data_IF_431460383404
#
_entry.id   IF_431460383404
#
_cell.length_a   1.000
_cell.length_b   1.000
_cell.length_c   1.000
_cell.angle_alpha   90.00
_cell.angle_beta   90.00
_cell.angle_gamma   90.00
#
_symmetry.space_group_name_H-M   'P 1'
#
loop_
_entity.id
_entity.type
_entity.pdbx_description
1 polymer ?
#
# COMPACT_ATOMS: atom_id res chain seq x y z
N UNK A 1 19.85 7.51 -32.47
CA UNK A 1 20.53 7.70 -31.29
C UNK A 1 20.03 8.49 -30.07
N UNK A 2 18.67 7.59 -29.67
CA UNK A 2 17.42 7.87 -28.75
C UNK A 2 18.21 7.58 -27.58
N UNK A 3 18.35 9.13 -26.78
CA UNK A 3 19.36 9.71 -25.48
C UNK A 3 18.24 8.47 -24.72
N UNK A 4 18.30 7.76 -23.91
CA UNK A 4 17.92 7.20 -23.16
C UNK A 4 17.53 8.30 -21.50
N UNK A 5 16.04 8.36 -21.46
CA UNK A 5 16.00 8.99 -20.42
C UNK A 5 16.81 8.30 -19.36
N UNK A 6 17.64 8.75 -18.61
CA UNK A 6 17.86 7.92 -17.05
C UNK A 6 16.40 8.80 -16.01
N UNK A 7 15.82 7.65 -16.33
CA UNK A 7 14.48 7.63 -15.23
C UNK A 7 14.97 7.05 -13.40
N UNK A 8 16.17 7.79 -13.58
CA UNK A 8 16.46 7.29 -12.24
C UNK A 8 15.36 7.38 -11.08
N UNK A 9 15.12 7.19 -9.63
CA UNK A 9 13.94 7.22 -8.80
C UNK A 9 14.40 8.84 -9.04
N UNK A 10 13.37 9.35 -8.93
CA UNK A 10 12.64 10.66 -8.46
C UNK A 10 13.48 11.10 -7.05
N UNK A 11 13.72 12.87 -7.11
CA UNK A 11 14.42 12.68 -6.18
C UNK A 11 13.45 12.46 -4.59
N UNK A 12 11.88 12.71 -5.22
CA UNK A 12 11.00 12.61 -3.65
C UNK A 12 10.82 11.33 -3.18
N UNK A 13 10.73 10.22 -4.25
CA UNK A 13 10.85 8.70 -4.16
C UNK A 13 11.99 8.36 -3.74
N UNK A 14 13.45 9.11 -3.59
CA UNK A 14 14.88 8.49 -2.81
C UNK A 14 14.48 9.20 -1.98
N UNK A 15 14.15 9.73 -1.21
CA UNK A 15 13.83 10.69 -0.02
C UNK A 15 12.65 10.65 1.01
N UNK A 16 11.87 9.55 0.50
CA UNK A 16 10.16 9.26 0.69
C UNK A 16 10.30 8.83 2.47
N UNK A 17 11.15 8.55 2.49
CA UNK A 17 11.62 8.07 4.24
C UNK A 17 11.85 9.53 4.74
N UNK A 18 12.38 9.86 4.36
CA UNK A 18 12.57 11.24 5.47
C UNK A 18 11.90 12.34 5.34
N UNK A 19 11.11 12.43 4.07
CA UNK A 19 9.68 13.40 3.99
C UNK A 19 8.76 12.78 4.82
N UNK A 20 8.44 11.30 4.82
CA UNK A 20 7.28 10.63 5.78
C UNK A 20 7.58 11.40 7.91
N UNK A 21 8.73 11.24 7.82
CA UNK A 21 9.45 11.36 9.20
C UNK A 21 9.27 12.63 9.55
N UNK A 22 9.69 13.58 8.14
CA UNK A 22 9.31 15.30 8.51
C UNK A 22 7.85 15.62 9.02
N UNK A 23 7.18 15.08 7.94
CA UNK A 23 5.70 14.82 8.18
C UNK A 23 4.84 14.80 9.23
N UNK A 24 5.75 13.39 10.02
CA UNK A 24 5.12 12.88 11.05
C UNK A 24 5.76 13.85 12.17
N UNK A 25 6.83 14.55 12.60
CA UNK A 25 6.94 16.04 13.25
C UNK A 25 6.26 17.00 13.14
N UNK A 26 5.82 16.98 12.02
CA UNK A 26 4.88 18.38 11.24
C UNK A 26 3.32 18.48 11.84
N UNK A 27 2.76 16.78 11.64
CA UNK A 27 2.10 16.61 12.35
C UNK A 27 1.56 17.20 13.60
N UNK A 28 2.83 16.35 14.20
CA UNK A 28 3.01 16.11 16.04
C UNK A 28 3.08 17.49 16.28
N UNK A 29 3.53 18.54 15.77
CA UNK A 29 3.62 19.74 16.50
C UNK A 29 2.80 20.57 15.90
N UNK A 30 1.85 20.19 15.07
CA UNK A 30 0.64 21.04 14.87
C UNK A 30 -0.31 20.53 15.80
N UNK A 31 -0.72 19.25 15.64
CA UNK A 31 -1.94 18.75 16.91
C UNK A 31 -1.20 19.62 18.03
N UNK A 32 0.18 18.94 19.04
CA UNK A 32 0.59 19.80 20.41
C UNK A 32 -0.09 21.10 20.43
N UNK A 33 0.75 22.21 19.24
CA UNK A 33 0.93 23.54 19.08
C UNK A 33 -0.33 24.75 18.98
N UNK A 34 -0.77 23.37 17.99
CA UNK A 34 -2.29 23.91 16.89
C UNK A 34 -3.09 23.50 17.10
N UNK A 35 -3.55 22.75 18.28
CA UNK A 35 -5.07 21.96 18.36
C UNK A 35 -6.42 22.06 17.91
N UNK A 36 -6.37 23.62 17.58
CA UNK A 36 -7.67 24.18 16.60
C UNK A 36 -7.53 23.68 15.67
N UNK A 37 -6.49 23.48 14.40
CA UNK A 37 -6.24 22.76 12.98
C UNK A 37 -6.84 21.30 13.17
N UNK A 38 -6.68 20.34 14.06
CA UNK A 38 -7.03 19.12 13.88
C UNK A 38 -9.02 18.76 14.34
N UNK A 39 -8.74 19.84 15.24
CA UNK A 39 -10.35 20.20 15.90
C UNK A 39 -11.10 20.78 15.06
N UNK A 40 -10.46 21.86 14.34
CA UNK A 40 -11.33 22.37 12.96
C UNK A 40 -11.59 21.40 11.98
N UNK A 41 -10.66 20.37 11.53
CA UNK A 41 -10.70 19.40 10.25
C UNK A 41 -11.81 18.06 10.72
N UNK A 42 -12.00 18.02 12.16
CA UNK A 42 -12.56 16.94 12.45
C UNK A 42 -14.38 17.79 12.47
N UNK A 43 -14.33 18.60 12.55
CA UNK A 43 -15.59 19.18 12.19
C UNK A 43 -16.15 18.46 10.90
N UNK A 44 -15.54 18.51 9.85
CA UNK A 44 -16.04 17.90 8.42
C UNK A 44 -16.14 16.04 8.24
N UNK A 45 -16.16 15.89 9.47
CA UNK A 45 -16.79 14.24 9.26
C UNK A 45 -18.46 13.93 9.29
N UNK A 46 -18.17 13.18 8.52
CA UNK A 46 -19.62 12.01 7.90
C UNK A 46 -19.56 10.71 7.84
N UNK A 47 -20.15 10.21 8.80
CA UNK A 47 -20.48 8.75 9.23
C UNK A 47 -18.92 8.18 9.50
N UNK A 48 -18.12 8.89 10.36
CA UNK A 48 -17.32 8.87 10.86
C UNK A 48 -15.71 8.69 9.93
N UNK A 49 -16.34 9.45 8.61
CA UNK A 49 -15.24 9.70 7.06
C UNK A 49 -14.94 11.15 7.15
N UNK A 50 -13.67 11.58 7.84
CA UNK A 50 -13.18 12.87 7.44
C UNK A 50 -13.15 13.13 6.18
N UNK A 51 -13.84 14.33 5.67
CA UNK A 51 -13.90 14.59 4.09
C UNK A 51 -12.79 15.65 4.01
N UNK A 52 -11.79 15.95 4.45
CA UNK A 52 -10.84 16.29 4.18
C UNK A 52 -9.51 15.28 3.49
N UNK A 53 -9.53 14.20 4.55
CA UNK A 53 -8.68 13.25 3.89
C UNK A 53 -9.20 12.09 3.04
N UNK A 54 -10.39 12.19 2.72
CA UNK A 54 -10.96 11.43 1.70
C UNK A 54 -10.51 11.92 0.36
N UNK A 55 -10.73 13.37 0.77
CA UNK A 55 -10.42 14.03 -0.73
C UNK A 55 -9.03 13.68 -1.18
N UNK A 56 -8.06 13.94 0.15
CA UNK A 56 -6.43 13.70 -0.39
C UNK A 56 -6.43 12.11 -0.45
N UNK A 57 -6.94 11.44 -0.20
CA UNK A 57 -6.88 9.64 -0.72
C UNK A 57 -7.18 9.47 -2.09
N UNK A 58 -8.52 10.59 -2.54
CA UNK A 58 -8.96 10.69 -3.49
C UNK A 58 -7.97 11.01 -4.58
N UNK A 59 -7.31 12.00 -4.41
CA UNK A 59 -6.32 12.82 -5.23
C UNK A 59 -5.00 11.95 -5.12
N UNK A 60 -4.78 10.77 -4.02
CA UNK A 60 -3.87 9.67 -4.29
C UNK A 60 -4.12 8.36 -5.61
N UNK A 61 -5.12 8.14 -5.19
CA UNK A 61 -5.68 6.50 -5.54
C UNK A 61 -6.34 6.96 -7.21
N UNK A 62 -6.81 8.23 -7.50
CA UNK A 62 -7.32 8.26 -8.82
C UNK A 62 -6.14 8.10 -9.81
N UNK A 63 -5.35 9.27 -9.19
CA UNK A 63 -3.85 8.92 -10.41
C UNK A 63 -3.76 7.20 -11.00
N UNK A 64 -3.38 6.73 -9.73
CA UNK A 64 -2.85 5.30 -10.08
C UNK A 64 -3.74 4.74 -10.54
N UNK A 65 -4.98 4.60 -10.38
CA UNK A 65 -6.41 4.01 -11.33
C UNK A 65 -6.41 4.12 -12.54
N UNK A 66 -5.96 5.58 -12.97
CA UNK A 66 -5.94 6.16 -14.68
C UNK A 66 -4.58 5.03 -15.41
N UNK A 67 -3.59 4.59 -14.29
CA UNK A 67 -2.64 3.75 -15.18
C UNK A 67 -3.22 2.05 -15.15
N UNK A 68 -4.14 1.97 -14.66
CA UNK A 68 -4.79 0.34 -14.44
C UNK A 68 -5.17 -0.04 -16.26
N UNK A 69 -4.32 -0.87 -16.77
CA UNK A 69 -4.35 -1.09 -17.99
C UNK A 69 -5.26 -2.86 -18.17
N UNK A 70 -6.31 -2.58 -18.46
CA UNK A 70 -7.15 -4.06 -18.57
C UNK A 70 -7.24 -4.56 -20.14
N UNK A 71 -6.40 -3.62 -21.10
CA UNK A 71 -6.62 -4.26 -22.33
C UNK A 71 -5.19 -5.26 -22.37
N UNK A 72 -4.04 -5.38 -21.09
CA UNK A 72 -2.77 -6.00 -21.04
C UNK A 72 -3.33 -7.38 -20.50
N UNK A 73 -4.40 -7.41 -19.77
CA UNK A 73 -4.78 -8.55 -19.39
C UNK A 73 -5.00 -9.75 -19.71
N UNK A 74 -5.68 -9.16 -21.29
CA UNK A 74 -6.10 -10.08 -22.54
C UNK A 74 -5.08 -10.99 -23.04
N UNK A 75 -3.39 -10.43 -22.76
CA UNK A 75 -2.27 -10.72 -22.97
C UNK A 75 -1.73 -11.72 -22.18
N UNK A 76 -2.44 -11.86 -21.07
CA UNK A 76 -1.94 -12.98 -19.80
C UNK A 76 -1.51 -14.37 -20.13
N UNK A 77 -2.41 -14.84 -20.87
CA UNK A 77 -2.35 -16.19 -21.88
C UNK A 77 -1.02 -16.79 -21.69
N UNK A 78 0.33 -15.82 -22.36
CA UNK A 78 1.05 -16.18 -23.03
C UNK A 78 2.54 -16.68 -21.59
N UNK A 79 1.89 -16.44 -20.52
CA UNK A 79 2.93 -16.85 -19.02
C UNK A 79 2.07 -16.90 -17.92
N UNK A 80 1.30 -17.91 -17.59
CA UNK A 80 0.08 -17.72 -16.43
C UNK A 80 1.13 -17.91 -15.17
N UNK A 81 2.20 -18.76 -14.87
CA UNK A 81 2.89 -19.28 -13.78
C UNK A 81 3.44 -17.89 -12.56
N UNK A 82 4.08 -17.04 -13.02
CA UNK A 82 3.96 -15.92 -12.51
C UNK A 82 3.15 -15.11 -11.83
N UNK A 83 1.90 -14.99 -12.75
CA UNK A 83 0.64 -14.41 -12.06
C UNK A 83 0.10 -15.51 -11.31
N UNK A 84 0.19 -16.72 -11.21
CA UNK A 84 -0.77 -17.52 -9.68
C UNK A 84 0.75 -17.66 -9.30
N UNK A 85 1.68 -17.42 -8.82
CA UNK A 85 2.95 -17.55 -8.02
C UNK A 85 1.96 -16.02 -7.38
N UNK A 86 1.85 -15.05 -7.88
CA UNK A 86 1.90 -13.68 -7.18
C UNK A 86 0.75 -13.55 -6.56
N UNK A 87 -0.88 -14.21 -7.30
CA UNK A 87 -2.18 -14.36 -6.53
C UNK A 87 -2.27 -15.18 -5.72
N UNK A 88 -1.94 -16.32 -5.53
CA UNK A 88 -1.49 -16.61 -4.31
C UNK A 88 -0.94 -16.50 -2.94
N UNK A 89 0.26 -15.74 -3.19
CA UNK A 89 1.09 -15.23 -2.47
C UNK A 89 0.22 -13.93 -1.80
N UNK A 90 -0.25 -13.20 -2.97
CA UNK A 90 -1.04 -12.06 -2.09
C UNK A 90 -2.40 -11.90 -1.92
N UNK A 91 -2.84 -13.25 -1.93
CA UNK A 91 -4.32 -13.09 -1.64
C UNK A 91 -4.57 -14.88 -0.46
N UNK A 92 -3.88 -15.41 -0.97
CA UNK A 92 -3.74 -16.40 0.59
C UNK A 92 -2.80 -17.23 1.69
N UNK A 93 -1.75 -16.45 1.28
CA UNK A 93 -0.42 -16.03 2.09
C UNK A 93 -0.60 -15.41 2.97
N UNK A 94 -0.09 -13.96 2.22
CA UNK A 94 0.15 -12.27 2.67
C UNK A 94 -0.91 -12.14 4.15
N UNK A 95 -2.26 -12.22 3.91
CA UNK A 95 -2.86 -11.76 4.77
C UNK A 95 -2.91 -11.98 5.94
N UNK A 96 -2.85 -13.77 6.11
CA UNK A 96 -3.15 -14.31 7.11
C UNK A 96 -1.38 -14.57 7.65
N UNK A 97 -0.50 -14.69 6.62
CA UNK A 97 0.59 -14.57 7.94
C UNK A 97 1.25 -12.96 8.37
N UNK A 98 0.49 -11.74 7.97
CA UNK A 98 0.35 -10.94 8.48
C UNK A 98 -0.36 -10.77 9.84
N UNK A 99 -1.54 -11.57 9.52
CA UNK A 99 -2.47 -11.73 10.64
C UNK A 99 -1.66 -12.08 11.87
N UNK A 100 -1.39 -13.14 11.66
CA UNK A 100 -0.25 -14.45 12.42
C UNK A 100 0.69 -13.79 13.21
N UNK A 101 1.48 -13.17 12.23
CA UNK A 101 3.03 -12.64 12.72
C UNK A 101 2.43 -11.47 13.77
N UNK A 102 1.40 -10.56 13.40
CA UNK A 102 1.43 -9.07 14.00
C UNK A 102 0.35 -9.87 15.51
N UNK A 103 -0.31 -10.67 15.38
CA UNK A 103 -1.04 -11.99 16.65
C UNK A 103 -0.01 -11.71 17.33
N UNK A 104 1.62 -12.62 16.95
CA UNK A 104 2.40 -13.29 17.72
C UNK A 104 2.97 -12.35 18.13
N UNK A 105 3.50 -10.51 17.97
CA UNK A 105 4.00 -10.02 18.67
C UNK A 105 3.39 -9.09 19.14
N UNK A 106 2.17 -8.90 19.28
CA UNK A 106 1.30 -7.64 19.95
C UNK A 106 0.64 -8.71 21.31
N UNK A 107 0.22 -9.82 21.04
CA UNK A 107 -0.07 -10.69 22.53
C UNK A 107 0.50 -11.85 22.68
N UNK A 108 1.85 -11.88 22.15
CA UNK A 108 2.79 -13.05 23.03
C UNK A 108 3.59 -12.68 23.42
N UNK A 109 5.41 -11.78 22.40
CA UNK A 109 6.17 -11.34 22.39
C UNK A 109 5.96 -9.87 23.45
N UNK A 110 5.09 -8.89 22.74
CA UNK A 110 5.15 -7.59 23.71
C UNK A 110 3.96 -7.46 24.43
N UNK A 111 3.21 -8.81 24.86
CA UNK A 111 2.13 -8.79 25.88
C UNK A 111 2.37 -7.84 26.75
N UNK A 112 3.32 -7.50 27.26
CA UNK A 112 3.96 -6.85 28.70
C UNK A 112 4.05 -5.16 28.06
N UNK A 113 4.76 -4.87 27.33
CA UNK A 113 4.70 -3.71 26.67
C UNK A 113 3.59 -3.04 26.20
N UNK A 114 2.39 -3.56 25.88
CA UNK A 114 0.99 -3.27 25.08
C UNK A 114 0.27 -3.41 25.83
N UNK A 115 -0.86 -2.62 25.97
CA UNK A 115 -1.83 -2.58 26.91
C UNK A 115 -2.85 -3.15 25.77
N UNK A 116 -3.91 -4.58 26.18
CA UNK A 116 -4.75 -5.35 25.39
C UNK A 116 -5.74 -4.62 24.39
N UNK A 117 -6.23 -3.75 24.81
CA UNK A 117 -7.30 -2.73 23.74
C UNK A 117 -5.69 -2.45 23.13
N UNK A 118 -4.99 -1.66 23.22
CA UNK A 118 -4.40 -1.14 21.79
C UNK A 118 -3.26 -2.26 21.18
N UNK A 119 -3.23 -3.39 21.43
CA UNK A 119 -3.04 -4.50 20.75
C UNK A 119 -3.72 -5.03 20.12
N UNK A 120 -5.05 -5.21 20.06
CA UNK A 120 -5.95 -5.35 19.48
C UNK A 120 -6.26 -4.28 17.87
N UNK A 121 -6.23 -3.15 18.57
CA UNK A 121 -6.02 -2.03 17.42
C UNK A 121 -5.13 -2.13 16.70
N UNK A 122 -3.87 -2.55 17.03
CA UNK A 122 -2.52 -2.45 16.01
C UNK A 122 -2.56 -3.73 15.19
N UNK A 123 -2.97 -4.94 15.67
CA UNK A 123 -3.78 -6.05 15.01
C UNK A 123 -4.44 -6.32 13.59
N UNK A 124 -5.61 -5.20 14.26
CA UNK A 124 -6.40 -4.56 13.03
C UNK A 124 -6.08 -3.45 11.89
N UNK A 125 -5.53 -2.81 12.60
CA UNK A 125 -4.14 -1.79 11.63
C UNK A 125 -3.81 -2.44 10.41
N UNK A 126 -2.23 -3.43 11.70
CA UNK A 126 -1.48 -4.83 10.53
C UNK A 126 -2.50 -5.24 10.20
N UNK A 127 -3.32 -5.82 9.97
CA UNK A 127 -4.44 -6.95 9.29
C UNK A 127 -4.69 -5.88 7.95
N UNK A 128 -5.62 -4.39 7.94
CA UNK A 128 -5.81 -4.11 6.97
C UNK A 128 -5.27 -3.92 5.73
N UNK A 129 -3.53 -3.18 6.56
CA UNK A 129 -2.50 -3.00 5.88
C UNK A 129 -1.89 -4.06 5.04
N UNK A 130 -2.07 -5.32 5.73
CA UNK A 130 -1.28 -7.00 5.16
C UNK A 130 -2.68 -7.29 3.78
N UNK A 131 -3.65 -7.12 3.81
CA UNK A 131 -4.94 -7.65 3.10
C UNK A 131 -5.12 -7.14 2.04
N UNK A 132 -4.14 -6.44 1.25
CA UNK A 132 -4.42 -5.64 -0.26
C UNK A 132 -2.62 -5.41 -0.63
N UNK A 133 -2.54 -6.29 -1.71
CA UNK A 133 -1.06 -5.48 -2.78
C UNK A 133 -0.96 -4.19 -3.00
N UNK A 134 0.03 -3.78 -2.86
CA UNK A 134 0.16 -2.08 -3.61
C UNK A 134 -0.02 -2.15 -5.30
N UNK A 135 -0.42 -1.08 -5.53
CA UNK A 135 -0.72 -1.06 -7.00
C UNK A 135 0.33 0.58 -7.46
N UNK A 136 0.84 1.47 -6.74
CA UNK A 136 1.61 2.17 -7.23
C UNK A 136 2.44 2.22 -7.08
N UNK A 137 3.82 1.95 -6.33
CA UNK A 137 5.02 2.12 -5.63
C UNK A 137 5.67 0.45 -6.37
N UNK A 138 4.97 -0.37 -6.73
CA UNK A 138 5.19 -1.07 -7.55
C UNK A 138 6.03 -1.64 -8.69
N UNK A 139 5.63 -0.42 -9.65
CA UNK A 139 6.46 0.15 -10.84
C UNK A 139 7.63 0.58 -10.67
N UNK A 140 7.60 0.94 -9.34
CA UNK A 140 9.35 1.51 -8.85
C UNK A 140 10.47 0.47 -8.27
N UNK A 141 9.46 -0.64 -7.52
CA UNK A 141 10.02 -1.40 -7.53
C UNK A 141 10.54 -2.60 -8.60
N UNK A 142 9.91 -2.27 -9.47
CA UNK A 142 9.60 -3.55 -10.52
C UNK A 142 11.24 -2.92 -11.81
N UNK A 143 11.01 -1.59 -11.41
CA UNK A 143 11.97 -0.68 -12.35
C UNK A 143 13.29 -0.99 -11.39
N UNK A 144 12.77 -0.57 -10.27
CA UNK A 144 14.32 -0.91 -9.51
C UNK A 144 15.17 -2.40 -10.26
N UNK A 145 14.24 -3.15 -9.71
CA UNK A 145 14.78 -4.36 -9.89
C UNK A 145 14.91 -5.21 -11.51
N UNK A 146 14.83 -4.09 -12.51
CA UNK A 146 15.05 -4.99 -13.61
C UNK A 146 13.65 -5.78 -14.31
N UNK A 147 12.95 -5.51 -13.67
CA UNK A 147 11.90 -6.28 -13.75
C UNK A 147 11.18 -6.01 -15.38
N UNK A 148 10.30 -7.13 -15.61
CA UNK A 148 9.21 -6.75 -16.88
C UNK A 148 8.18 -5.72 -16.50
N UNK A 149 8.48 -4.67 -17.11
CA UNK A 149 7.23 -4.05 -17.26
C UNK A 149 5.85 -4.43 -17.66
N UNK A 150 5.87 -5.07 -18.60
CA UNK A 150 4.11 -5.55 -18.96
C UNK A 150 3.84 -6.56 -18.21
N UNK A 151 4.92 -8.07 -17.26
CA UNK A 151 3.87 -8.33 -16.10
C UNK A 151 3.48 -7.65 -14.99
N UNK A 152 4.19 -6.75 -14.79
CA UNK A 152 3.58 -5.82 -13.21
C UNK A 152 2.81 -4.93 -13.59
N UNK A 153 2.39 -4.89 -14.89
CA UNK A 153 1.25 -3.71 -15.56
C UNK A 153 -0.32 -4.32 -14.89
N UNK A 154 0.32 -6.00 -15.58
CA UNK A 154 -1.02 -6.98 -15.90
C UNK A 154 -1.03 -7.48 -14.53
N UNK A 155 -0.16 -7.63 -13.55
CA UNK A 155 -0.20 -7.90 -12.08
C UNK A 155 -0.84 -6.93 -11.21
N UNK A 156 -0.89 -5.54 -11.71
CA UNK A 156 -1.42 -4.12 -11.05
C UNK A 156 -3.02 -4.61 -11.05
N UNK A 157 -3.60 -5.01 -12.40
CA UNK A 157 -4.40 -4.56 -12.89
C UNK A 157 -5.27 -5.53 -12.66
N UNK A 158 -4.84 -7.33 -12.12
CA UNK A 158 -5.72 -7.81 -11.91
C UNK A 158 -5.40 -8.00 -10.44
N UNK A 159 -4.83 -7.82 -9.48
CA UNK A 159 -4.84 -7.41 -8.52
C UNK A 159 -5.58 -6.68 -7.84
N UNK A 160 -6.36 -4.67 -8.67
CA UNK A 160 -7.05 -4.42 -8.64
C UNK A 160 -8.62 -4.85 -8.56
N UNK A 161 -8.18 -6.02 -9.28
CA UNK A 161 -10.17 -6.43 -9.63
C UNK A 161 -10.40 -7.63 -8.14
N UNK A 162 -9.25 -8.31 -8.19
CA UNK A 162 -9.17 -8.96 -6.84
C UNK A 162 -9.51 -8.56 -5.78
N UNK A 163 -9.08 -7.14 -5.47
CA UNK A 163 -9.13 -6.35 -4.24
C UNK A 163 -11.04 -6.04 -4.01
N UNK A 164 -11.62 -6.10 -5.27
CA UNK A 164 -13.02 -5.83 -5.65
C UNK A 164 -13.82 -7.13 -4.21
N UNK A 165 -13.32 -7.94 -4.95
CA UNK A 165 -13.91 -9.65 -4.35
C UNK A 165 -13.01 -10.05 -3.20
N UNK A 166 -12.30 -9.73 -3.08
CA UNK A 166 -10.95 -10.60 -1.57
C UNK A 166 -11.22 -10.08 -0.59
N UNK A 167 -10.99 -8.75 -0.77
CA UNK A 167 -10.20 -7.66 0.21
C UNK A 167 -11.24 -7.80 1.38
N UNK A 168 -12.76 -7.37 1.12
CA UNK A 168 -13.71 -7.46 2.57
C UNK A 168 -13.81 -8.57 2.94
N UNK A 169 -14.30 -9.83 2.10
CA UNK A 169 -14.43 -11.40 3.37
C UNK A 169 -13.43 -11.78 3.99
N UNK A 170 -11.84 -11.60 3.39
CA UNK A 170 -10.68 -11.75 4.01
C UNK A 170 -10.72 -11.01 4.92
N UNK A 171 -10.55 -9.61 5.04
CA UNK A 171 -10.29 -8.46 6.23
C UNK A 171 -11.54 -9.00 7.24
N UNK A 172 -12.88 -8.96 6.76
CA UNK A 172 -14.03 -9.17 7.85
C UNK A 172 -14.16 -10.66 8.62
N UNK A 173 -13.56 -11.61 7.90
CA UNK A 173 -13.08 -13.41 8.48
C UNK A 173 -11.51 -12.70 9.72
N UNK A 174 -10.70 -11.92 9.35
CA UNK A 174 -9.12 -12.16 10.14
C UNK A 174 -9.75 -11.01 10.90
N UNK A 175 -10.07 -9.84 11.33
CA UNK A 175 -10.44 -9.11 12.22
C UNK A 175 -11.73 -10.16 13.06
N UNK A 176 -12.59 -10.82 12.79
CA UNK A 176 -13.20 -11.42 13.11
C UNK A 176 -12.90 -12.23 14.16
N UNK A 177 -11.52 -13.22 13.41
CA UNK A 177 -10.63 -13.93 14.45
C UNK A 177 -10.41 -13.37 15.71
N UNK A 178 -9.75 -12.37 15.30
CA UNK A 178 -8.70 -11.25 16.49
C UNK A 178 -9.82 -10.12 17.23
N UNK A 179 -11.44 -10.79 17.23
CA UNK A 179 -12.28 -10.41 18.08
C UNK A 179 -12.60 -8.90 17.83
N UNK A 180 -12.00 -8.49 16.71
CA UNK A 180 -12.93 -7.23 16.35
C UNK A 180 -14.06 -7.10 15.50
N UNK A 181 -15.18 -6.88 15.57
CA UNK A 181 -16.25 -6.74 14.77
C UNK A 181 -16.51 -5.68 13.95
N UNK A 182 -16.50 -5.80 13.11
CA UNK A 182 -16.71 -4.87 12.00
C UNK A 182 -17.83 -4.81 11.38
N UNK A 183 -18.72 -3.89 10.84
CA UNK A 183 -19.86 -3.97 10.07
C UNK A 183 -19.33 -4.15 8.82
N UNK A 184 -20.41 -5.11 8.28
CA UNK A 184 -19.95 -5.65 6.90
C UNK A 184 -20.20 -4.35 5.33
N UNK A 185 -21.56 -3.82 6.08
CA UNK A 185 -21.68 -2.77 5.00
C UNK A 185 -20.88 -1.78 5.09
N UNK A 186 -20.43 -1.06 6.40
CA UNK A 186 -19.61 -0.01 6.67
C UNK A 186 -18.13 -0.29 5.44
N UNK A 187 -17.43 -2.14 5.78
CA UNK A 187 -16.29 -2.17 5.06
C UNK A 187 -16.57 -2.07 3.62
N UNK A 188 -18.02 -2.81 3.10
CA UNK A 188 -18.59 -2.55 1.59
C UNK A 188 -18.18 -1.66 0.94
N UNK A 189 -18.89 -0.36 1.82
CA UNK A 189 -18.98 1.24 1.40
C UNK A 189 -17.59 1.49 1.20
N UNK A 190 -16.62 1.29 2.01
CA UNK A 190 -15.60 1.82 1.96
C UNK A 190 -14.31 1.21 0.63
N UNK A 191 -14.56 -0.10 0.40
CA UNK A 191 -14.28 -0.57 -0.94
C UNK A 191 -14.83 0.20 -2.22
N UNK A 192 -16.17 0.53 -1.93
CA UNK A 192 -17.30 1.01 -2.96
C UNK A 192 -16.01 2.59 -3.21
N UNK A 193 -16.41 2.98 -1.93
CA UNK A 193 -16.03 4.72 -2.31
C UNK A 193 -13.96 4.77 -2.54
N UNK A 194 -13.26 4.23 -1.81
CA UNK A 194 -12.02 4.43 -2.30
C UNK A 194 -11.27 3.61 -3.74
N UNK A 195 -12.41 1.88 -3.82
CA UNK A 195 -11.62 1.48 -4.81
C UNK A 195 -12.65 1.71 -6.10
N UNK A 196 -13.76 0.97 -5.84
CA UNK A 196 -14.60 1.16 -6.81
C UNK A 196 -14.72 2.17 -7.64
N UNK A 197 -15.27 3.38 -7.24
CA UNK A 197 -15.21 4.72 -7.81
C UNK A 197 -14.37 4.89 -8.34
N UNK A 198 -13.36 5.18 -7.83
CA UNK A 198 -12.22 5.62 -8.02
C UNK A 198 -11.23 5.41 -9.54
N UNK A 199 -11.62 3.59 -9.25
CA UNK A 199 -11.42 2.61 -10.60
C UNK A 199 -12.01 3.40 -11.35
N UNK A 200 -13.64 2.62 -11.23
CA UNK A 200 -14.78 2.74 -12.79
C UNK A 200 -14.05 4.47 -13.33
N UNK A 201 -13.89 5.76 -12.42
CA UNK A 201 -13.47 7.16 -12.69
C UNK A 201 -12.30 7.04 -13.57
N UNK A 202 -11.13 6.32 -13.64
CA UNK A 202 -10.25 5.93 -14.09
C UNK A 202 -9.63 5.35 -15.48
N UNK A 203 -10.75 4.17 -15.27
CA UNK A 203 -11.21 3.73 -16.68
C UNK A 203 -11.96 4.66 -17.67
N UNK A 204 -13.08 5.37 -17.19
CA UNK A 204 -13.65 6.17 -17.71
C UNK A 204 -12.64 7.65 -18.45
N UNK A 205 -12.04 7.77 -17.91
CA UNK A 205 -10.90 9.03 -17.94
C UNK A 205 -10.04 8.44 -19.09
N UNK A 206 -9.30 7.40 -18.66
CA UNK A 206 -7.97 6.56 -19.42
C UNK A 206 -9.33 6.58 -20.98
N UNK A 207 -10.35 5.70 -21.19
CA UNK A 207 -11.11 5.33 -22.28
C UNK A 207 -11.20 6.62 -23.12
N UNK A 208 -11.90 7.91 -22.56
CA UNK A 208 -11.93 8.95 -23.25
C UNK A 208 -10.81 10.04 -23.42
N UNK A 209 -10.11 9.72 -22.95
CA UNK A 209 -8.74 10.88 -23.41
C UNK A 209 -7.83 9.82 -24.39
N UNK A 210 -7.77 8.77 -24.27
CA UNK A 210 -7.00 7.82 -25.36
C UNK A 210 -7.81 7.64 -26.75
N UNK A 211 -9.11 7.52 -26.84
CA UNK A 211 -10.04 8.07 -28.11
C UNK A 211 -9.98 9.13 -28.63
N UNK A 212 -9.72 10.39 -27.34
CA UNK A 212 -9.81 11.81 -27.72
C UNK A 212 -8.45 11.86 -28.32
N UNK A 213 -7.17 11.91 -28.01
CA UNK A 213 -6.02 12.62 -27.70
C UNK A 213 -4.84 11.59 -28.20
N UNK A 214 -5.62 9.62 -28.29
CA UNK A 214 -4.19 8.52 -28.59
C UNK A 214 -3.47 8.46 -27.16
N UNK A 215 -3.31 7.07 -27.31
CA UNK A 215 -2.43 6.77 -25.80
C UNK A 215 -1.15 7.20 -25.88
N UNK A 216 -0.49 7.92 -26.67
CA UNK A 216 0.33 8.98 -26.44
C UNK A 216 0.62 9.71 -25.67
N UNK A 217 -0.51 10.83 -25.74
CA UNK A 217 -0.80 11.98 -25.00
C UNK A 217 -1.18 11.40 -23.85
N UNK A 218 -1.93 10.42 -23.78
CA UNK A 218 -2.12 9.86 -22.51
C UNK A 218 -1.24 9.71 -21.12
N UNK A 219 -0.03 9.17 -21.83
CA UNK A 219 0.95 8.54 -21.12
C UNK A 219 2.00 9.40 -20.93
N UNK A 220 2.43 9.93 -22.29
CA UNK A 220 3.22 11.54 -21.84
C UNK A 220 2.94 12.92 -21.01
N UNK A 221 1.83 12.76 -21.23
CA UNK A 221 0.98 14.57 -21.40
C UNK A 221 0.37 14.34 -20.40
N UNK A 222 -0.87 13.40 -20.31
CA UNK A 222 -1.77 13.60 -19.13
C UNK A 222 -1.35 13.09 -18.06
N UNK A 223 -1.18 11.67 -17.43
CA UNK A 223 -0.79 11.30 -16.82
C UNK A 223 0.58 11.91 -15.72
N UNK A 224 1.73 12.71 -16.33
CA UNK A 224 2.74 12.90 -15.46
C UNK A 224 2.00 14.35 -14.62
N UNK A 225 1.27 14.53 -15.27
CA UNK A 225 0.85 16.01 -14.64
C UNK A 225 -0.22 15.74 -13.29
N UNK A 226 -0.61 14.24 -13.13
CA UNK A 226 -0.73 13.68 -11.54
C UNK A 226 0.48 13.56 -10.73
N UNK A 227 1.72 13.09 -10.96
CA UNK A 227 2.90 12.74 -10.62
C UNK A 227 3.08 13.91 -8.93
N UNK A 228 2.63 15.39 -9.46
CA UNK A 228 3.03 16.24 -8.12
C UNK A 228 1.80 15.78 -6.96
N UNK A 229 0.59 15.48 -7.79
CA UNK A 229 -0.52 15.82 -6.79
C UNK A 229 -0.45 14.80 -6.24
N UNK A 230 -0.15 13.34 -6.53
CA UNK A 230 -0.33 12.31 -5.67
C UNK A 230 0.71 12.51 -4.95
N UNK A 231 1.86 13.28 -4.57
CA UNK A 231 3.36 12.95 -3.49
C UNK A 231 2.57 14.23 -2.69
N UNK A 232 1.96 15.19 -3.08
CA UNK A 232 1.38 16.33 -2.28
C UNK A 232 -0.09 15.49 -1.76
N UNK A 233 -0.21 15.00 -2.36
CA UNK A 233 -1.69 14.50 -1.27
C UNK A 233 -1.04 13.35 -0.49
N UNK A 234 0.43 12.58 -0.55
CA UNK A 234 0.62 11.46 0.44
C UNK A 234 0.65 12.60 1.77
N UNK A 235 1.60 13.62 0.88
CA UNK A 235 2.43 14.65 2.22
C UNK A 235 1.12 14.92 3.53
N UNK A 236 0.40 15.80 2.65
CA UNK A 236 -0.90 16.47 3.69
C UNK A 236 -1.49 15.01 4.30
N UNK A 237 -2.03 14.22 3.69
CA UNK A 237 -2.67 13.31 4.37
C UNK A 237 -1.36 13.02 5.62
N UNK A 238 -0.76 12.28 5.60
CA UNK A 238 0.58 12.26 6.66
C UNK A 238 0.30 13.15 7.97
N UNK A 239 0.38 14.02 7.33
CA UNK A 239 0.90 15.86 8.34
C UNK A 239 -0.94 15.75 8.98
N UNK A 240 -1.67 15.78 8.29
CA UNK A 240 -3.44 15.76 8.78
C UNK A 240 -3.30 14.83 10.21
N UNK A 241 -3.27 13.53 9.63
CA UNK A 241 -3.56 12.01 10.53
C UNK A 241 -2.00 12.36 11.55
N UNK A 242 -1.08 12.48 11.25
CA UNK A 242 0.27 12.85 12.20
C UNK A 242 -0.45 13.51 13.21
N UNK A 243 -1.42 14.79 12.86
CA UNK A 243 -1.86 15.95 13.65
C UNK A 243 -2.85 15.72 14.52
N UNK A 244 -3.81 14.42 14.28
CA UNK A 244 -4.68 13.72 14.84
C UNK A 244 -4.14 12.89 15.64
N UNK A 245 -3.07 12.07 15.80
CA UNK A 245 -2.53 11.18 16.39
C UNK A 245 -1.27 11.60 17.13
N UNK A 246 -1.37 13.03 17.69
CA UNK A 246 0.28 13.64 18.14
C UNK A 246 0.29 13.01 19.60
N UNK A 247 -1.51 13.12 20.17
CA UNK A 247 -0.93 12.96 21.75
C UNK A 247 -0.44 10.95 21.75
N UNK A 248 -0.84 10.61 20.87
CA UNK A 248 -1.28 9.13 20.94
C UNK A 248 0.38 8.81 20.88
N UNK A 249 1.28 9.30 19.58
CA UNK A 249 2.60 9.04 19.35
C UNK A 249 3.67 9.96 20.59
N UNK A 250 3.46 11.07 20.95
CA UNK A 250 4.15 11.63 22.16
C UNK A 250 3.90 10.71 23.67
N UNK A 251 2.75 10.20 23.82
CA UNK A 251 2.46 9.56 25.03
C UNK A 251 3.00 8.05 24.84
N UNK A 252 3.31 7.29 23.60
CA UNK A 252 4.10 5.81 23.70
C UNK A 252 4.49 5.85 22.39
N UNK A 253 6.08 6.62 22.45
CA UNK A 253 6.45 6.64 21.32
C UNK A 253 7.54 5.03 20.74
N UNK A 254 7.42 4.33 21.86
CA UNK A 254 7.95 3.15 22.13
C UNK A 254 6.86 2.23 21.03
N UNK A 255 5.75 2.58 20.89
CA UNK A 255 4.76 1.60 20.51
C UNK A 255 5.01 1.61 18.42
N UNK A 256 5.14 2.93 18.16
CA UNK A 256 5.92 2.67 17.02
C UNK A 256 6.72 1.84 16.77
N UNK A 257 7.80 1.84 17.24
CA UNK A 257 8.76 0.61 16.98
C UNK A 257 8.21 -0.56 17.02
N UNK A 258 7.38 -0.75 18.34
CA UNK A 258 6.89 -2.06 18.40
C UNK A 258 5.78 -2.50 17.55
N UNK A 259 5.19 -1.58 16.82
CA UNK A 259 4.24 -1.97 15.47
C UNK A 259 5.33 -1.96 14.11
N UNK A 260 6.29 -1.40 14.46
CA UNK A 260 6.79 -1.28 13.05
C UNK A 260 7.85 -2.90 12.54
N UNK A 261 8.64 -3.71 14.05
CA UNK A 261 8.92 -4.66 13.99
C UNK A 261 8.05 -6.07 13.34
N UNK A 262 6.98 -5.72 13.89
CA UNK A 262 6.44 -7.35 12.79
C UNK A 262 5.69 -6.86 11.16
N UNK A 263 5.81 -5.71 10.92
CA UNK A 263 5.13 -5.18 9.52
C UNK A 263 6.86 -5.52 8.82
N UNK A 264 7.63 -5.13 9.11
CA UNK A 264 9.18 -5.49 8.78
C UNK A 264 9.77 -6.63 8.66
N UNK A 265 9.20 -7.81 9.55
CA UNK A 265 9.51 -9.25 9.26
C UNK A 265 8.60 -9.73 7.97
N UNK A 266 7.15 -8.92 8.39
CA UNK A 266 6.11 -9.71 7.31
C UNK A 266 6.62 -9.46 5.75
N UNK A 267 7.27 -8.22 5.48
CA UNK A 267 7.70 -7.41 4.46
C UNK A 267 9.03 -8.55 3.86
N UNK A 268 10.03 -8.87 4.56
CA UNK A 268 10.93 -9.03 4.16
C UNK A 268 9.97 -10.82 3.71
N UNK A 269 9.52 -11.44 4.96
CA UNK A 269 8.88 -12.84 4.90
C UNK A 269 8.00 -13.38 3.28
N UNK A 270 7.09 -12.65 3.38
CA UNK A 270 6.72 -12.41 1.61
C UNK A 270 7.63 -11.96 0.28
N UNK A 271 8.11 -11.26 0.69
CA UNK A 271 9.14 -11.33 -0.40
C UNK A 271 9.82 -12.61 -0.49
N UNK A 272 10.61 -12.89 0.35
CA UNK A 272 11.48 -14.24 0.28
C UNK A 272 10.53 -15.20 -0.43
N UNK A 273 9.15 -15.56 0.20
CA UNK A 273 8.15 -16.67 0.31
C UNK A 273 7.89 -16.72 -2.06
N UNK A 274 8.14 -14.98 -1.92
CA UNK A 274 7.39 -15.10 -3.37
C UNK A 274 9.03 -14.98 -4.44
N UNK A 275 9.71 -14.54 -3.85
CA UNK A 275 11.15 -14.57 -4.45
C UNK A 275 11.61 -16.36 -4.79
N UNK A 276 11.65 -17.19 -4.12
CA UNK A 276 11.96 -18.40 -3.79
C UNK A 276 10.62 -19.26 -4.50
N UNK A 277 9.43 -19.12 -4.23
CA UNK A 277 8.70 -19.78 -4.92
C UNK A 277 8.71 -19.64 -6.51
N UNK A 278 9.01 -18.27 -6.82
CA UNK A 278 9.96 -17.80 -8.55
C UNK A 278 10.38 -19.14 -8.91
N UNK A 279 11.80 -18.90 -7.93
CA UNK A 279 12.89 -19.65 -8.17
C UNK A 279 12.40 -21.53 -8.47
N UNK A 280 11.87 -21.53 -7.51
CA UNK A 280 12.08 -23.28 -7.65
C UNK A 280 10.95 -23.62 -8.83
N UNK A 281 9.63 -22.81 -9.35
CA UNK A 281 9.24 -22.74 -10.68
C UNK A 281 9.93 -22.50 -11.65
N UNK A 282 11.70 -21.78 -11.53
CA UNK A 282 12.23 -21.40 -12.75
C UNK A 282 11.58 -20.41 -13.64
N UNK A 283 11.53 -19.48 -12.88
CA UNK A 283 10.75 -18.34 -13.64
C UNK A 283 12.03 -17.50 -13.58
N UNK A 284 12.00 -16.66 -14.80
CA UNK A 284 13.62 -15.79 -15.09
C UNK A 284 13.27 -14.51 -13.72
N UNK A 285 14.26 -14.19 -13.88
CA UNK A 285 14.68 -13.15 -12.78
C UNK A 285 13.64 -11.70 -12.69
N UNK A 286 13.27 -11.23 -14.29
CA UNK A 286 12.49 -10.03 -15.02
C UNK A 286 10.99 -10.52 -14.27
N UNK A 287 10.82 -11.67 -13.95
CA UNK A 287 9.51 -11.67 -13.44
C UNK A 287 9.82 -12.19 -12.15
N UNK A 288 10.29 -12.70 -11.35
CA UNK A 288 10.59 -13.07 -9.87
C UNK A 288 10.55 -12.44 -9.19
N UNK A 289 11.48 -11.36 -9.40
CA UNK A 289 11.68 -10.00 -8.70
C UNK A 289 10.46 -8.77 -8.55
N UNK A 290 9.75 -8.66 -9.52
CA UNK A 290 8.75 -7.81 -9.39
C UNK A 290 7.79 -8.64 -8.67
N UNK A 291 7.37 -10.20 -8.56
CA UNK A 291 6.67 -11.12 -7.98
C UNK A 291 7.10 -10.83 -6.68
N UNK A 292 8.06 -11.19 -6.15
CA UNK A 292 8.39 -10.56 -4.39
C UNK A 292 8.52 -9.51 -4.05
N UNK A 293 8.56 -8.14 -4.79
CA UNK A 293 7.74 -6.64 -4.78
C UNK A 293 7.16 -6.53 -4.50
N UNK A 294 5.83 -6.91 -5.53
CA UNK A 294 4.47 -6.94 -5.41
C UNK A 294 4.00 -7.54 -4.21
N UNK A 295 4.69 -8.99 -4.16
CA UNK A 295 3.87 -9.63 -2.56
C UNK A 295 4.13 -8.77 -1.50
N UNK A 296 5.65 -8.11 -1.49
CA UNK A 296 5.83 -7.61 -0.06
C UNK A 296 5.34 -6.12 0.56
N UNK A 297 4.86 -5.20 -0.99
CA UNK A 297 4.45 -4.02 -0.81
C UNK A 297 2.84 -3.87 -0.14
N UNK A 298 2.40 -2.96 0.57
CA UNK A 298 1.17 -2.97 0.77
C UNK A 298 0.69 -2.03 0.32
N UNK A 299 -0.70 -2.12 0.05
CA UNK A 299 -1.84 -0.80 -0.23
C UNK A 299 -1.88 0.35 0.52
N UNK A 300 -1.39 0.88 1.39
CA UNK A 300 -1.32 1.42 2.30
C UNK A 300 -2.71 2.25 2.47
N UNK A 301 -2.67 3.14 1.20
CA UNK A 301 -3.56 4.34 0.86
C UNK A 301 -5.22 3.79 1.30
N UNK A 302 -5.61 2.63 0.47
CA UNK A 302 -6.30 1.42 0.76
C UNK A 302 -6.50 1.33 2.72
N UNK A 303 -5.62 0.74 2.95
CA UNK A 303 -5.68 0.20 4.51
C UNK A 303 -6.10 1.59 5.64
N UNK A 304 -5.39 2.78 4.82
CA UNK A 304 -5.49 3.84 5.69
C UNK A 304 -7.05 4.58 5.45
N UNK A 305 -7.65 4.28 4.41
CA UNK A 305 -8.53 4.86 4.36
C UNK A 305 -9.76 4.03 4.94
N UNK A 306 -9.59 3.03 4.87
CA UNK A 306 -10.67 2.14 4.99
C UNK A 306 -10.52 2.04 6.99
N UNK A 307 -9.36 1.78 7.58
CA UNK A 307 -9.10 1.85 9.04
C UNK A 307 -9.49 3.10 9.65
N UNK A 308 -9.56 4.77 9.11
CA UNK A 308 -10.27 6.08 9.15
C UNK A 308 -11.77 5.71 8.94
N UNK A 309 -12.51 5.20 8.16
CA UNK A 309 -13.69 4.81 7.39
C UNK A 309 -14.50 3.98 8.89
N UNK A 310 -13.98 2.77 9.56
CA UNK A 310 -14.49 2.24 10.64
C UNK A 310 -13.85 2.26 11.82
N UNK A 311 -13.08 3.21 12.33
CA UNK A 311 -12.57 3.58 13.55
C UNK A 311 -12.11 4.96 13.74
N UNK A 312 -12.48 5.69 12.94
CA UNK A 312 -12.27 7.59 12.77
C UNK A 312 -10.73 7.69 12.41
N UNK A 313 -10.13 9.06 12.06
CA UNK A 313 -9.12 9.60 12.63
C UNK A 313 -7.75 9.70 13.47
N UNK A 314 -8.81 9.14 14.66
CA UNK A 314 -7.65 9.38 15.82
C UNK A 314 -7.40 7.59 16.26
N UNK A 315 -8.19 6.90 15.79
CA UNK A 315 -7.79 5.52 16.19
C UNK A 315 -6.42 4.86 16.25
N UNK A 316 -6.33 3.85 17.00
CA UNK A 316 -4.61 3.41 16.82
C UNK A 316 -4.74 2.62 15.92
N UNK A 317 -5.68 2.42 15.44
CA UNK A 317 -5.59 1.37 14.44
C UNK A 317 -4.87 1.91 12.89
N UNK A 318 -5.57 3.15 12.49
CA UNK A 318 -5.00 4.33 11.96
C UNK A 318 -3.74 4.67 12.20
N UNK A 319 -2.93 5.00 12.91
CA UNK A 319 -1.72 4.74 13.65
C UNK A 319 -1.15 3.79 12.86
N UNK A 320 -1.37 1.98 12.73
CA UNK A 320 -0.43 1.11 12.74
C UNK A 320 -0.46 0.96 10.95
N UNK A 321 -1.75 1.85 10.66
CA UNK A 321 -1.83 1.46 9.24
C UNK A 321 -0.55 2.57 8.59
N UNK A 322 -0.33 3.82 9.51
CA UNK A 322 0.55 4.75 8.38
C UNK A 322 1.80 4.53 9.09
N UNK A 323 2.65 3.30 10.29
CA UNK A 323 3.69 2.99 10.68
C UNK A 323 4.26 2.41 8.90
N UNK A 324 3.28 1.29 8.49
CA UNK A 324 3.40 0.56 7.45
C UNK A 324 4.38 1.63 6.42
N UNK A 325 4.31 2.93 6.41
CA UNK A 325 4.60 3.78 5.17
C UNK A 325 6.11 3.93 5.45
N UNK A 326 6.09 4.46 7.28
CA UNK A 326 7.18 3.94 7.50
C UNK A 326 8.39 3.32 7.08
N UNK A 327 8.20 2.57 7.73
CA UNK A 327 9.03 0.78 7.40
C UNK A 327 9.07 0.17 5.97
N UNK A 328 7.93 0.70 4.90
CA UNK A 328 8.04 0.13 4.18
C UNK A 328 9.54 0.41 2.69
N UNK A 329 9.43 1.50 2.45
CA UNK A 329 9.94 2.42 1.68
C UNK A 329 11.66 1.87 2.02
N UNK A 330 11.92 1.80 3.37
CA UNK A 330 13.64 1.45 3.82
C UNK A 330 14.00 -0.24 3.31
N UNK A 331 12.94 -0.75 3.81
CA UNK A 331 12.86 -2.17 3.51
C UNK A 331 12.75 -2.65 2.15
N UNK A 332 12.05 -2.22 1.70
CA UNK A 332 11.76 -2.30 0.01
C UNK A 332 13.14 -1.87 -0.50
N UNK A 333 13.98 -0.88 -0.76
CA UNK A 333 14.82 -0.66 -1.08
C UNK A 333 15.99 -1.60 -0.66
N UNK A 334 16.05 -2.53 0.48
CA UNK A 334 16.82 -3.21 0.70
C UNK A 334 16.33 -4.95 0.25
N UNK A 335 15.28 -4.87 0.00
CA UNK A 335 14.82 -6.15 -0.95
C UNK A 335 15.07 -5.41 -2.60
N UNK A 336 14.99 -4.37 -2.91
CA UNK A 336 15.77 -4.28 -4.41
C UNK A 336 17.07 -4.68 -3.94
N UNK A 337 17.90 -4.12 -3.52
CA UNK A 337 19.32 -4.65 -3.15
C UNK A 337 19.90 -5.62 -3.13
N UNK A 338 18.82 -6.74 -2.35
CA UNK A 338 18.68 -8.15 -2.19
C UNK A 338 18.82 -8.82 -3.69
N UNK A 339 17.21 -8.59 -4.24
CA UNK A 339 16.92 -8.89 -5.58
C UNK A 339 18.29 -8.74 -6.97
N UNK A 340 18.52 -7.22 -6.85
CA UNK A 340 20.03 -7.71 -7.64
C UNK A 340 20.59 -7.82 -7.43
N UNK A 341 21.40 -8.17 -6.44
CA UNK A 341 22.49 -9.33 -6.36
C UNK A 341 22.57 -10.60 -6.30
N UNK A 342 21.20 -11.55 -6.19
CA UNK A 342 20.96 -12.47 -6.25
C UNK A 342 20.22 -13.02 -7.96
N UNK A 343 20.69 -12.11 -8.61
CA UNK A 343 19.82 -12.03 -9.92
C UNK A 343 20.41 -13.89 -10.40
N UNK A 344 21.84 -14.18 -10.00
CA UNK A 344 22.30 -15.23 -10.99
C UNK A 344 21.69 -16.65 -10.57
N UNK A 345 20.46 -16.53 -9.91
CA UNK A 345 20.04 -17.51 -8.63
C UNK A 345 18.81 -17.88 -10.00
N UNK A 346 18.62 -17.60 -10.76
CA UNK A 346 17.26 -17.62 -11.86
C UNK A 346 18.03 -18.03 -12.78
N UNK A 347 16.87 -18.90 -14.03
CA UNK A 347 17.37 -18.83 -15.41
C UNK A 347 17.54 -17.93 -16.41
N UNK A 348 18.63 -17.10 -17.09
CA UNK A 348 18.97 -16.84 -18.40
C UNK A 348 17.51 -16.48 -19.04
N UNK A 349 17.06 -15.56 -19.70
CA UNK A 349 16.05 -15.66 -20.50
C UNK A 349 16.80 -16.82 -21.95
N UNK A 350 15.88 -17.64 -21.99
CA UNK A 350 15.92 -18.92 -23.34
C UNK A 350 15.34 -17.81 -24.43
#
# INVERSE_FOLDING_TARGET
MSKERNSGIGFFEKYLTVWVILCMFAGVLIGKFLPGIPAFLGRFEYANVSIPIAILIWLMIYPMMLKVDFQSIRNVGKNPKGLFVTWIINWLIKPFTMFGIAWLFFFVIFKSLIPAELAQDYLAGATLLGAAPCTAMVFVWSYLTKGNAAYTVVQVATNDLIILIAFTPIVAFLLGVGGVTIPWDTLVLSVVLFVVIPLASGIITRNYITKKRGLDYFEKSFIPKFGNITTIGLLLTLIIIFSFQGDVILNNPLHIILIAIPLIIQTFLIFFIAYLASKVIKLPHEIAAPAGMIGASNFFELAVAVAIALFGTQSPVALATIVGVLTEVPVMLILVKIANNTRHWFPEKS
#
